data_IF_766505078156
#
_entry.id   IF_766505078156
#
_cell.length_a   1.000
_cell.length_b   1.000
_cell.length_c   1.000
_cell.angle_alpha   90.00
_cell.angle_beta   90.00
_cell.angle_gamma   90.00
#
_symmetry.space_group_name_H-M   'P 1'
#
loop_
_entity.id
_entity.type
_entity.pdbx_description
1 polymer ?
#
# COMPACT_ATOMS: atom_id res chain seq x y z
N UNK A 1 -28.70 -1.50 20.66
CA UNK A 1 -28.54 -0.64 21.34
C UNK A 1 -28.06 -0.76 22.94
N UNK A 2 -29.30 -0.64 24.06
CA UNK A 2 -29.19 -0.90 25.09
C UNK A 2 -28.51 -2.08 25.75
N UNK A 3 -29.28 -3.51 24.62
CA UNK A 3 -28.44 -5.05 25.06
C UNK A 3 -27.51 -5.11 24.49
N UNK A 4 -26.93 -4.64 23.58
CA UNK A 4 -25.49 -5.17 22.82
C UNK A 4 -24.19 -4.19 23.81
N UNK A 5 -24.89 -3.01 24.40
CA UNK A 5 -24.10 -2.49 26.04
C UNK A 5 -24.37 -3.30 27.04
N UNK A 6 -25.06 -3.57 27.17
CA UNK A 6 -24.93 -4.69 28.74
C UNK A 6 -23.95 -5.49 28.54
N UNK A 7 -24.50 -6.78 27.00
CA UNK A 7 -23.44 -7.85 26.45
C UNK A 7 -22.01 -7.76 26.66
N UNK A 8 -21.96 -6.66 25.87
CA UNK A 8 -20.10 -6.04 25.95
C UNK A 8 -19.58 -5.70 26.84
N UNK A 9 -20.22 -4.98 28.12
CA UNK A 9 -19.79 -4.38 29.13
C UNK A 9 -19.70 -6.18 30.41
N UNK A 10 -21.07 -6.87 30.11
CA UNK A 10 -20.58 -8.54 30.88
C UNK A 10 -19.29 -9.11 30.45
N UNK A 11 -19.62 -9.11 29.00
CA UNK A 11 -17.59 -9.81 28.65
C UNK A 11 -17.03 -9.13 29.09
N UNK A 12 -16.55 -7.47 28.78
CA UNK A 12 -15.71 -6.97 29.43
C UNK A 12 -15.05 -7.31 30.86
N UNK A 13 -16.44 -7.62 31.63
CA UNK A 13 -16.39 -7.77 33.46
C UNK A 13 -15.58 -9.50 33.72
N UNK A 14 -16.34 -10.16 32.89
CA UNK A 14 -15.52 -11.72 32.63
C UNK A 14 -14.33 -11.63 32.25
N UNK A 15 -13.73 -10.88 30.97
CA UNK A 15 -12.05 -11.03 30.81
C UNK A 15 -11.65 -10.59 31.98
N UNK A 16 -11.62 -9.32 32.16
CA UNK A 16 -11.10 -8.26 33.84
C UNK A 16 -10.98 -9.66 34.44
N UNK A 17 -12.12 -10.34 35.35
CA UNK A 17 -11.73 -11.31 35.96
C UNK A 17 -10.98 -12.50 36.35
N UNK A 18 -11.08 -13.10 34.76
CA UNK A 18 -9.91 -14.23 33.87
C UNK A 18 -8.70 -13.72 34.14
N UNK A 19 -7.95 -12.60 33.80
CA UNK A 19 -7.61 -11.61 33.69
C UNK A 19 -6.56 -11.71 35.05
N UNK A 20 -7.31 -10.56 35.84
CA UNK A 20 -6.76 -11.19 36.94
C UNK A 20 -6.75 -12.23 38.16
N UNK A 21 -7.20 -13.28 37.77
CA UNK A 21 -7.51 -14.54 38.47
C UNK A 21 -6.02 -15.07 38.09
N UNK A 22 -5.94 -15.31 36.71
CA UNK A 22 -4.59 -15.93 35.98
C UNK A 22 -3.21 -14.63 36.92
N UNK A 23 -3.53 -13.51 36.85
CA UNK A 23 -2.36 -12.92 37.17
C UNK A 23 -1.95 -13.05 38.57
N UNK A 24 -2.71 -13.15 39.37
CA UNK A 24 -3.30 -13.00 41.15
C UNK A 24 -2.45 -14.68 41.00
N UNK A 25 -2.45 -15.94 40.53
CA UNK A 25 -1.70 -17.36 40.49
C UNK A 25 -0.27 -17.19 40.44
N UNK A 26 -0.22 -16.33 39.08
CA UNK A 26 1.20 -15.88 38.81
C UNK A 26 1.93 -15.33 39.53
N UNK A 27 1.87 -14.18 40.59
CA UNK A 27 1.94 -13.49 41.07
C UNK A 27 2.69 -14.38 42.76
N UNK A 28 1.47 -14.65 42.89
CA UNK A 28 1.64 -15.41 44.22
C UNK A 28 2.41 -16.95 43.98
N UNK A 29 2.43 -17.78 43.05
CA UNK A 29 3.28 -18.93 43.30
C UNK A 29 5.08 -18.63 42.39
N UNK A 30 5.20 -17.40 41.79
CA UNK A 30 6.29 -17.48 41.18
C UNK A 30 6.72 -16.10 40.97
N UNK A 31 8.30 -15.80 41.17
CA UNK A 31 9.09 -14.85 41.25
C UNK A 31 8.59 -13.53 39.87
N UNK A 32 8.33 -12.46 39.94
CA UNK A 32 8.08 -11.28 39.11
C UNK A 32 8.40 -11.72 37.71
N UNK A 33 9.76 -12.05 37.65
CA UNK A 33 10.21 -12.06 36.16
C UNK A 33 9.66 -13.02 35.70
N UNK A 34 9.49 -14.05 36.28
CA UNK A 34 8.71 -15.40 35.62
C UNK A 34 7.30 -15.48 35.29
N UNK A 35 6.60 -14.09 35.93
CA UNK A 35 4.98 -13.82 36.07
C UNK A 35 5.36 -13.14 34.71
N UNK A 36 5.85 -12.37 34.78
CA UNK A 36 6.13 -11.42 32.86
C UNK A 36 6.40 -12.52 31.79
N UNK A 37 7.29 -13.12 31.94
CA UNK A 37 7.70 -14.46 30.76
C UNK A 37 6.09 -15.35 30.33
N UNK A 38 5.71 -15.42 31.45
CA UNK A 38 4.56 -16.00 31.72
C UNK A 38 3.70 -15.12 30.76
N UNK A 39 3.75 -14.48 31.26
CA UNK A 39 1.85 -13.20 30.61
C UNK A 39 2.91 -12.84 29.14
N UNK A 40 3.80 -13.00 28.42
CA UNK A 40 4.01 -12.63 27.65
C UNK A 40 3.39 -13.92 26.77
N UNK A 41 4.29 -14.80 27.22
CA UNK A 41 3.86 -16.33 26.50
C UNK A 41 2.11 -16.63 26.20
N UNK A 42 1.32 -16.09 27.01
CA UNK A 42 -0.17 -16.48 27.24
C UNK A 42 -0.44 -15.64 26.23
N UNK A 43 -0.24 -14.32 26.25
CA UNK A 43 -0.38 -13.73 24.92
C UNK A 43 0.01 -13.69 23.69
N UNK A 44 1.00 -14.71 23.29
CA UNK A 44 1.68 -14.82 21.98
C UNK A 44 0.17 -16.05 21.65
N UNK A 45 0.36 -17.06 22.44
CA UNK A 45 0.08 -18.58 22.22
C UNK A 45 -1.92 -17.71 22.13
N UNK A 46 -2.99 -17.00 23.00
CA UNK A 46 -3.90 -16.54 22.63
C UNK A 46 -3.95 -15.97 21.39
N UNK A 47 -3.14 -14.93 21.24
CA UNK A 47 -2.82 -13.92 19.74
C UNK A 47 -3.01 -15.42 18.59
N UNK A 48 -2.05 -15.84 18.91
CA UNK A 48 -1.60 -16.72 17.81
C UNK A 48 -3.01 -17.74 17.45
N UNK A 49 -3.56 -18.71 18.28
CA UNK A 49 -5.29 -19.04 18.16
C UNK A 49 -6.20 -18.32 17.47
N UNK A 50 -6.40 -16.48 17.59
CA UNK A 50 -7.20 -16.39 17.22
C UNK A 50 -6.97 -15.82 15.50
N UNK A 51 -5.42 -15.63 15.50
CA UNK A 51 -5.24 -15.57 14.06
C UNK A 51 -5.61 -16.34 13.50
N UNK A 52 -5.23 -18.13 13.90
CA UNK A 52 -5.07 -18.85 13.46
C UNK A 52 -6.82 -19.51 13.07
N UNK A 53 -7.36 -19.30 13.85
CA UNK A 53 -8.72 -19.74 13.67
C UNK A 53 -9.45 -18.14 12.97
N UNK A 54 -9.45 -17.32 12.89
CA UNK A 54 -9.38 -16.24 12.01
C UNK A 54 -9.31 -16.95 10.12
N UNK A 55 -8.19 -17.75 9.83
CA UNK A 55 -8.27 -17.88 8.92
C UNK A 55 -8.25 -19.77 8.39
N UNK A 56 -9.01 -20.03 9.33
CA UNK A 56 -9.52 -21.18 9.53
C UNK A 56 -10.90 -21.41 8.77
N UNK A 57 -10.47 -21.68 6.84
CA UNK A 57 -11.34 -21.88 5.86
C UNK A 57 -11.65 -23.24 6.08
N UNK A 58 -13.06 -23.93 6.12
CA UNK A 58 -13.69 -24.93 5.94
C UNK A 58 -13.11 -26.03 5.16
N UNK A 59 -12.74 -25.64 4.05
CA UNK A 59 -12.12 -26.40 2.67
C UNK A 59 -10.47 -26.39 2.77
N UNK A 60 -9.90 -25.49 3.22
CA UNK A 60 -8.54 -25.73 3.77
C UNK A 60 -7.58 -25.17 2.63
N UNK A 61 -8.72 -24.01 1.71
CA UNK A 61 -7.66 -23.51 0.74
C UNK A 61 -7.31 -21.93 1.07
N UNK A 62 -6.76 -21.45 2.03
CA UNK A 62 -6.43 -20.65 3.10
C UNK A 62 -4.89 -20.81 2.76
N UNK A 63 -4.49 -19.23 2.10
CA UNK A 63 -2.94 -18.91 1.85
C UNK A 63 -2.20 -18.90 3.42
N UNK A 64 -2.68 -19.07 4.52
CA UNK A 64 -2.38 -19.01 5.68
C UNK A 64 -2.49 -17.17 6.16
N UNK A 65 -2.59 -17.29 7.81
CA UNK A 65 -2.76 -15.76 7.69
C UNK A 65 -0.61 -15.18 7.36
N UNK A 66 -1.07 -13.78 7.21
CA UNK A 66 0.40 -12.97 7.43
C UNK A 66 0.94 -12.27 8.28
N UNK A 67 2.26 -12.71 8.78
CA UNK A 67 2.83 -12.31 9.96
C UNK A 67 2.44 -10.94 10.40
N UNK A 68 2.60 -10.45 9.72
CA UNK A 68 1.33 -9.12 10.12
C UNK A 68 0.18 -9.00 10.90
N UNK A 69 0.02 -9.85 10.54
CA UNK A 69 -1.49 -10.09 11.25
C UNK A 69 -2.04 -10.75 12.82
N UNK A 70 -0.84 -11.02 12.76
CA UNK A 70 -0.53 -11.39 14.68
C UNK A 70 0.05 -10.05 15.57
N UNK A 71 0.47 -9.07 14.95
CA UNK A 71 1.34 -8.10 15.43
C UNK A 71 0.28 -7.70 16.50
N UNK A 72 -1.06 -7.03 15.73
CA UNK A 72 -2.47 -6.14 16.77
C UNK A 72 -2.82 -6.84 17.78
N UNK A 73 -3.13 -8.08 17.81
CA UNK A 73 -3.88 -9.27 18.37
C UNK A 73 -2.82 -9.28 19.61
N UNK A 74 -1.57 -9.54 19.02
CA UNK A 74 -0.43 -9.61 20.09
C UNK A 74 -0.33 -8.53 20.98
N UNK A 75 -0.13 -6.92 20.36
CA UNK A 75 -0.07 -6.01 21.39
C UNK A 75 -1.12 -5.92 22.22
N UNK A 76 -2.29 -5.84 21.51
CA UNK A 76 -3.51 -5.67 22.85
C UNK A 76 -3.45 -6.79 23.62
N UNK A 77 -3.67 -8.32 23.27
CA UNK A 77 -3.43 -9.28 24.53
C UNK A 77 -2.13 -8.69 25.67
N UNK A 78 -1.00 -8.39 25.01
CA UNK A 78 0.15 -8.31 26.03
C UNK A 78 0.05 -6.93 26.56
N UNK A 79 -0.54 -5.91 26.00
CA UNK A 79 -1.33 -4.71 26.87
C UNK A 79 -1.79 -5.02 28.06
N UNK A 80 -2.85 -5.73 27.57
CA UNK A 80 -4.52 -6.17 28.60
C UNK A 80 -3.64 -6.91 29.92
N UNK A 81 -2.59 -7.69 29.39
CA UNK A 81 -2.68 -8.84 30.33
C UNK A 81 -1.30 -8.21 31.43
N UNK A 82 -0.65 -7.57 31.04
CA UNK A 82 0.22 -6.61 31.53
C UNK A 82 -0.39 -5.65 32.38
N UNK A 83 -1.73 -4.56 32.19
CA UNK A 83 -2.33 -3.93 33.10
C UNK A 83 -2.59 -4.65 34.38
N UNK A 84 -3.23 -5.96 34.00
CA UNK A 84 -3.90 -7.10 34.61
C UNK A 84 -3.14 -7.38 35.61
N UNK A 85 -1.61 -7.79 34.98
CA UNK A 85 -0.64 -8.28 35.75
C UNK A 85 -0.23 -6.53 37.33
N UNK A 86 -0.02 -5.54 36.82
CA UNK A 86 -0.05 -4.12 37.44
C UNK A 86 -1.25 -4.27 38.49
N UNK A 87 -2.45 -4.40 38.04
CA UNK A 87 -3.51 -3.98 38.99
C UNK A 87 -3.15 -5.10 40.10
N UNK A 88 -3.13 -6.31 39.81
CA UNK A 88 -2.87 -7.53 40.86
C UNK A 88 -1.51 -7.14 41.73
N UNK A 89 -0.28 -6.70 40.92
CA UNK A 89 0.76 -6.99 41.98
C UNK A 89 0.81 -5.63 42.52
N UNK A 90 -0.12 -4.58 42.62
CA UNK A 90 -0.60 -3.66 43.45
C UNK A 90 -1.11 -3.76 44.47
N UNK A 91 -2.48 -4.43 44.05
CA UNK A 91 -3.49 -4.90 45.16
C UNK A 91 -2.79 -6.13 46.22
N UNK A 92 -2.07 -6.95 45.82
CA UNK A 92 -1.63 -7.93 46.23
C UNK A 92 -0.09 -7.78 47.48
N UNK A 93 -0.34 -6.08 47.29
CA UNK A 93 1.12 -6.01 47.73
C UNK A 93 2.56 -6.66 47.68
N UNK A 94 2.72 -7.28 45.98
CA UNK A 94 3.99 -7.87 45.54
C UNK A 94 4.84 -6.43 44.88
N UNK A 95 5.97 -6.59 46.04
CA UNK A 95 6.60 -5.68 45.47
C UNK A 95 7.80 -5.71 43.70
N UNK A 96 7.22 -4.91 42.89
CA UNK A 96 7.54 -5.15 41.94
C UNK A 96 8.62 -3.83 41.80
N UNK A 97 10.04 -4.02 41.54
CA UNK A 97 11.04 -2.99 41.14
C UNK A 97 10.51 -1.77 40.38
N UNK A 98 10.33 -0.71 40.98
CA UNK A 98 10.57 0.21 39.84
C UNK A 98 10.97 0.38 38.19
N UNK A 99 12.17 -0.53 38.47
CA UNK A 99 13.14 -0.50 36.98
C UNK A 99 12.25 -1.20 35.92
N UNK A 100 11.08 -1.82 36.25
CA UNK A 100 10.60 -3.14 35.57
C UNK A 100 9.58 -2.31 34.94
N UNK A 101 8.89 -1.33 35.27
CA UNK A 101 8.00 -0.10 34.88
C UNK A 101 8.80 0.44 33.57
N UNK A 102 9.96 0.54 33.80
CA UNK A 102 10.81 1.56 32.98
C UNK A 102 11.24 0.04 31.26
N UNK A 103 11.40 -0.67 31.38
CA UNK A 103 11.44 -2.02 30.83
C UNK A 103 10.03 -2.44 29.93
N UNK A 104 9.17 -2.12 30.90
CA UNK A 104 7.88 -2.41 29.71
C UNK A 104 7.39 -1.07 29.07
N UNK A 105 7.65 0.31 29.58
CA UNK A 105 7.08 1.32 28.25
C UNK A 105 8.53 1.47 27.28
N UNK A 106 9.90 1.11 27.39
CA UNK A 106 10.34 1.02 26.57
C UNK A 106 9.82 -0.39 25.61
N UNK A 107 9.48 -1.70 26.27
CA UNK A 107 8.92 -2.57 24.95
C UNK A 107 7.77 -2.18 24.03
N UNK A 108 7.12 -1.60 25.18
CA UNK A 108 5.65 -0.68 24.23
C UNK A 108 6.17 0.37 23.16
N UNK A 109 6.91 0.71 23.69
CA UNK A 109 7.44 2.13 22.35
C UNK A 109 8.74 1.67 21.41
N UNK A 110 9.69 0.14 21.58
CA UNK A 110 10.00 -0.19 20.84
C UNK A 110 9.45 -1.12 19.63
N UNK A 111 8.24 -1.78 20.46
CA UNK A 111 7.01 -2.69 19.43
C UNK A 111 6.10 -1.36 18.37
N UNK A 112 5.91 -0.39 19.07
CA UNK A 112 5.24 1.26 18.18
C UNK A 112 6.44 1.07 17.20
N UNK A 113 7.03 1.42 17.51
CA UNK A 113 8.11 1.65 16.35
C UNK A 113 8.60 0.92 14.87
N UNK A 114 8.69 -0.30 15.86
CA UNK A 114 8.97 -1.76 14.95
C UNK A 114 8.01 -1.49 14.02
N UNK A 115 6.65 -1.77 14.56
CA UNK A 115 5.24 -1.57 13.72
C UNK A 115 5.37 -0.59 12.75
N UNK A 116 5.55 0.81 13.12
CA UNK A 116 5.77 1.57 11.99
C UNK A 116 6.78 1.69 11.10
N UNK A 117 7.47 1.31 11.46
CA UNK A 117 9.27 0.55 10.38
C UNK A 117 8.75 -0.24 9.51
N UNK A 118 7.94 -1.52 9.93
CA UNK A 118 7.41 -2.55 9.19
C UNK A 118 6.30 -1.91 8.38
N UNK A 119 5.57 -1.37 8.66
CA UNK A 119 4.36 -0.78 7.64
C UNK A 119 5.43 -0.06 6.60
N UNK A 120 6.15 1.09 7.18
CA UNK A 120 6.81 1.90 6.03
C UNK A 120 7.70 1.08 5.15
N UNK A 121 8.53 -0.13 6.07
CA UNK A 121 9.26 -0.97 4.82
C UNK A 121 8.44 -1.41 3.95
N UNK A 122 7.30 -2.23 3.93
CA UNK A 122 6.45 -2.64 3.28
C UNK A 122 5.70 -2.12 2.44
N UNK A 123 5.49 -0.41 2.45
CA UNK A 123 4.59 1.02 1.72
C UNK A 123 6.31 0.62 0.90
N UNK A 124 7.11 0.87 1.19
CA UNK A 124 8.79 1.27 0.53
C UNK A 124 8.84 0.06 -0.93
N UNK A 125 8.94 -1.24 -0.09
CA UNK A 125 8.85 -2.27 -1.20
C UNK A 125 8.06 -2.30 -2.10
N UNK A 126 6.63 -2.25 -2.14
CA UNK A 126 5.83 -2.22 -2.23
C UNK A 126 5.35 -1.42 -3.83
N UNK A 127 5.96 -0.23 -3.21
CA UNK A 127 5.86 1.21 -4.42
C UNK A 127 7.09 0.98 -5.43
N UNK A 128 8.55 0.75 -4.89
CA UNK A 128 9.99 -0.40 -5.55
C UNK A 128 9.32 -1.33 -6.32
N UNK A 129 8.76 -2.12 -6.18
CA UNK A 129 8.17 -3.35 -7.08
C UNK A 129 7.26 -2.94 -7.99
N UNK A 130 6.55 -1.89 -8.21
CA UNK A 130 5.21 -1.37 -8.75
C UNK A 130 5.61 -0.35 -9.47
N UNK A 131 6.66 1.25 -8.76
CA UNK A 131 6.51 1.99 -9.96
C UNK A 131 7.97 2.51 -9.91
N UNK A 132 8.35 2.88 -10.98
CA UNK A 132 9.77 3.94 -11.14
C UNK A 132 9.41 5.71 -11.28
N UNK A 133 10.54 6.21 -11.27
CA UNK A 133 10.11 7.70 -11.26
C UNK A 133 10.62 7.75 -12.16
N UNK A 134 10.28 8.78 -12.96
CA UNK A 134 10.53 9.34 -14.28
C UNK A 134 10.20 10.73 -14.38
N UNK A 135 11.11 11.52 -14.97
CA UNK A 135 10.62 13.02 -15.31
C UNK A 135 9.73 12.93 -16.66
N UNK A 136 8.72 13.37 -16.92
CA UNK A 136 7.98 13.31 -17.88
C UNK A 136 7.43 14.90 -18.13
N UNK A 137 7.66 15.08 -19.42
CA UNK A 137 7.72 16.52 -20.49
C UNK A 137 6.93 16.09 -21.62
N UNK A 138 5.54 17.17 -21.31
CA UNK A 138 4.68 16.79 -22.38
C UNK A 138 4.41 18.35 -23.37
N UNK A 139 4.81 18.50 -24.12
CA UNK A 139 5.05 19.73 -25.45
C UNK A 139 4.24 20.24 -25.96
N UNK A 140 3.49 20.91 -26.13
CA UNK A 140 2.22 21.21 -27.46
C UNK A 140 3.11 22.43 -27.83
N UNK A 141 2.91 21.91 -29.31
CA UNK A 141 3.24 22.94 -30.62
C UNK A 141 2.40 23.92 -30.57
N UNK A 142 2.86 25.18 -30.77
CA UNK A 142 1.93 26.43 -30.68
C UNK A 142 1.31 26.29 -31.64
N UNK A 143 0.17 26.80 -31.26
CA UNK A 143 -1.05 27.37 -32.93
C UNK A 143 -2.18 26.77 -32.65
N UNK A 144 -2.71 25.78 -31.53
CA UNK A 144 -3.91 25.05 -31.73
C UNK A 144 -4.24 24.67 -30.55
N UNK A 145 -5.08 24.47 -29.86
CA UNK A 145 -5.68 23.61 -28.34
C UNK A 145 -5.49 22.11 -28.84
N UNK A 146 -4.62 21.46 -27.60
CA UNK A 146 -4.53 19.87 -27.90
C UNK A 146 -5.57 19.43 -27.57
N UNK A 147 -6.02 18.25 -28.48
CA UNK A 147 -6.92 17.66 -28.41
C UNK A 147 -7.41 16.38 -26.94
N UNK A 148 -5.70 16.25 -27.09
CA UNK A 148 -5.24 15.41 -25.81
C UNK A 148 -5.59 16.15 -24.69
N UNK A 149 -6.20 15.62 -23.60
CA UNK A 149 -6.75 16.16 -21.96
C UNK A 149 -5.65 15.27 -21.10
N UNK A 150 -5.28 14.36 -21.26
CA UNK A 150 -5.01 13.23 -20.62
C UNK A 150 -3.96 11.84 -21.38
N UNK A 151 -2.76 11.73 -20.70
CA UNK A 151 -2.06 10.79 -20.87
C UNK A 151 -1.95 9.48 -20.08
N UNK A 152 -2.06 8.02 -20.28
CA UNK A 152 -1.51 7.30 -18.98
C UNK A 152 -1.01 6.24 -20.02
N UNK A 153 -0.14 6.12 -18.74
CA UNK A 153 0.82 4.57 -18.52
C UNK A 153 -0.18 3.39 -18.02
N UNK A 154 -0.29 2.47 -18.93
CA UNK A 154 -0.80 1.00 -18.01
C UNK A 154 0.21 0.09 -18.07
N UNK A 155 0.13 -0.92 -16.94
CA UNK A 155 0.78 -2.14 -17.31
C UNK A 155 -0.70 -2.94 -17.28
N UNK A 156 -0.59 -3.39 -18.14
CA UNK A 156 -2.13 -4.85 -18.09
C UNK A 156 -2.27 -5.69 -17.73
N UNK A 157 -0.99 -6.44 -16.92
CA UNK A 157 -0.70 -7.65 -16.25
C UNK A 157 -1.31 -7.41 -14.70
N UNK A 158 -1.21 -6.09 -14.41
CA UNK A 158 -1.41 -5.92 -12.24
C UNK A 158 -2.93 -4.98 -12.37
N UNK A 159 -3.05 -4.06 -13.89
CA UNK A 159 -4.14 -3.16 -14.32
C UNK A 159 -3.74 -1.67 -13.72
N UNK A 160 -2.67 -1.73 -13.34
CA UNK A 160 -2.50 -0.48 -12.67
C UNK A 160 -1.89 1.05 -13.67
N UNK A 161 -2.51 2.23 -13.56
CA UNK A 161 -2.11 3.09 -14.31
C UNK A 161 -2.18 4.34 -14.37
N UNK A 162 -0.78 4.99 -14.49
CA UNK A 162 -0.40 6.19 -13.95
C UNK A 162 -0.86 7.58 -15.37
N UNK A 163 -1.80 8.72 -14.74
CA UNK A 163 -2.12 9.43 -15.52
C UNK A 163 -0.87 10.98 -15.45
N UNK A 164 -1.06 11.35 -16.96
CA UNK A 164 -0.09 12.43 -16.98
C UNK A 164 -0.87 13.39 -17.40
N UNK A 165 -1.11 14.86 -16.71
CA UNK A 165 -1.77 15.85 -17.43
C UNK A 165 -1.35 16.62 -18.23
N UNK A 166 -1.33 16.47 -19.22
CA UNK A 166 -0.70 17.71 -20.74
C UNK A 166 -0.47 18.90 -20.23
N UNK A 167 -1.73 19.27 -19.65
CA UNK A 167 -1.26 21.03 -19.38
C UNK A 167 -0.36 21.46 -17.86
N UNK A 168 0.21 20.42 -17.26
CA UNK A 168 0.67 20.80 -16.03
C UNK A 168 2.22 21.17 -17.17
N UNK A 169 2.71 22.52 -16.53
CA UNK A 169 4.46 22.95 -17.22
C UNK A 169 5.01 22.03 -17.29
N UNK A 170 5.29 21.21 -15.65
CA UNK A 170 6.27 20.35 -15.33
C UNK A 170 5.93 19.57 -14.63
N UNK A 171 5.46 17.81 -15.17
CA UNK A 171 5.58 16.95 -13.75
C UNK A 171 6.77 15.92 -13.54
N UNK A 172 7.79 17.05 -12.55
CA UNK A 172 8.90 16.71 -11.83
C UNK A 172 8.96 15.26 -10.91
N UNK A 173 7.98 14.91 -10.31
CA UNK A 173 7.62 13.61 -9.85
C UNK A 173 7.08 12.49 -10.33
N UNK A 174 6.60 12.70 -11.01
CA UNK A 174 6.14 11.30 -11.76
C UNK A 174 6.42 9.89 -11.69
N UNK A 175 5.71 9.25 -11.10
CA UNK A 175 5.50 7.29 -11.58
C UNK A 175 4.97 7.05 -12.19
N UNK A 176 5.87 6.00 -13.45
CA UNK A 176 5.22 5.33 -14.00
C UNK A 176 5.33 3.78 -13.88
N UNK A 177 4.07 2.80 -14.02
CA UNK A 177 4.11 1.38 -13.51
C UNK A 177 5.38 0.70 -14.35
N UNK A 178 6.16 -0.27 -13.18
CA UNK A 178 7.24 -0.81 -14.30
C UNK A 178 6.55 -1.95 -15.04
N UNK A 179 7.40 -2.06 -16.19
CA UNK A 179 6.53 -3.03 -17.45
C UNK A 179 5.55 -2.72 -17.96
N UNK A 180 5.02 -1.13 -17.67
CA UNK A 180 4.05 -0.44 -18.63
C UNK A 180 3.83 -0.98 -19.82
N UNK A 181 2.67 -1.46 -20.67
CA UNK A 181 2.93 -1.99 -21.53
C UNK A 181 2.14 -1.24 -22.58
N UNK A 182 1.15 0.19 -22.38
CA UNK A 182 0.41 0.65 -22.98
C UNK A 182 0.65 1.62 -22.79
N UNK A 183 0.36 2.79 -23.30
CA UNK A 183 0.05 3.99 -23.60
C UNK A 183 -1.22 4.35 -24.12
N UNK A 184 -1.68 5.76 -23.77
CA UNK A 184 -3.03 5.89 -23.57
C UNK A 184 -3.49 7.57 -24.27
N UNK A 185 -3.87 7.52 -25.14
CA UNK A 185 -4.32 9.11 -24.98
C UNK A 185 -5.91 9.44 -24.83
N UNK A 186 -5.90 10.07 -23.81
CA UNK A 186 -7.89 10.12 -23.65
C UNK A 186 -7.46 12.08 -24.52
N UNK A 187 -8.52 11.83 -25.56
CA UNK A 187 -8.96 13.15 -26.23
C UNK A 187 -10.37 13.47 -26.43
N UNK A 188 -10.47 14.85 -26.23
CA UNK A 188 -11.59 15.84 -27.25
C UNK A 188 -11.78 15.97 -28.58
N UNK A 189 -13.05 15.04 -28.90
CA UNK A 189 -13.41 15.40 -30.45
C UNK A 189 -14.07 16.87 -31.10
N UNK A 190 -13.07 17.82 -31.47
CA UNK A 190 -13.77 18.83 -31.64
C UNK A 190 -15.36 18.67 -32.88
N UNK A 191 -15.04 17.59 -34.00
CA UNK A 191 -16.27 17.06 -34.94
C UNK A 191 -17.25 16.55 -34.08
N UNK A 192 -17.17 15.81 -33.24
CA UNK A 192 -18.30 14.76 -32.61
C UNK A 192 -19.09 15.02 -31.32
N UNK A 193 -17.87 16.06 -30.39
CA UNK A 193 -18.22 16.63 -29.21
C UNK A 193 -17.97 15.54 -28.24
N UNK A 194 -17.14 14.52 -28.44
CA UNK A 194 -17.20 13.32 -27.63
C UNK A 194 -15.78 13.08 -27.23
N UNK A 195 -15.53 12.49 -25.77
CA UNK A 195 -14.11 11.89 -25.14
C UNK A 195 -13.99 10.76 -26.38
N UNK A 196 -12.30 10.38 -26.88
CA UNK A 196 -11.93 8.86 -27.19
C UNK A 196 -10.71 8.72 -26.27
N UNK A 197 -10.57 7.57 -26.41
CA UNK A 197 -9.53 7.22 -25.83
C UNK A 197 -8.67 6.18 -26.76
N UNK A 198 -7.61 6.38 -27.19
CA UNK A 198 -6.67 5.43 -27.97
C UNK A 198 -5.66 4.67 -26.81
N UNK A 199 -5.19 3.28 -27.62
CA UNK A 199 -4.73 2.65 -26.65
C UNK A 199 -3.09 2.39 -27.78
N UNK A 200 -2.19 2.54 -27.78
CA UNK A 200 -1.13 2.28 -28.33
C UNK A 200 0.13 1.02 -27.23
N UNK A 201 0.44 0.43 -28.15
CA UNK A 201 1.72 -0.18 -27.20
C UNK A 201 2.95 0.57 -26.79
N UNK A 202 3.30 0.21 -25.31
CA UNK A 202 4.18 0.81 -25.15
C UNK A 202 5.34 -0.60 -24.89
N UNK A 203 6.39 -0.02 -24.91
CA UNK A 203 8.21 -0.49 -24.44
C UNK A 203 8.62 -0.32 -23.22
N UNK A 204 8.27 -0.11 -22.14
CA UNK A 204 8.82 0.12 -20.86
C UNK A 204 10.61 -0.51 -20.93
N UNK A 205 10.96 -1.40 -21.57
CA UNK A 205 12.58 -1.70 -21.81
C UNK A 205 13.32 -0.53 -22.38
N UNK A 206 12.60 0.47 -23.16
CA UNK A 206 13.34 1.46 -23.88
C UNK A 206 13.82 2.28 -22.91
N UNK A 207 12.56 2.56 -21.44
CA UNK A 207 12.92 3.64 -20.67
C UNK A 207 14.18 3.45 -19.64
N UNK A 208 15.20 2.71 -19.81
CA UNK A 208 16.26 1.83 -19.48
C UNK A 208 16.31 2.02 -17.83
N UNK A 209 15.92 0.97 -16.70
CA UNK A 209 15.70 1.66 -15.61
C UNK A 209 16.96 1.59 -14.86
N UNK A 210 17.04 2.37 -13.84
CA UNK A 210 18.68 2.60 -13.13
C UNK A 210 18.06 2.79 -11.58
N UNK A 211 19.20 2.82 -10.77
CA UNK A 211 18.99 2.82 -9.34
C UNK A 211 18.83 4.49 -9.01
N UNK A 212 18.24 4.95 -8.30
CA UNK A 212 17.90 6.45 -7.95
C UNK A 212 18.18 6.53 -6.66
N UNK A 213 17.90 7.58 -5.94
CA UNK A 213 17.50 7.90 -4.63
C UNK A 213 17.38 7.02 -3.52
N UNK A 214 18.14 6.82 -2.45
CA UNK A 214 17.82 6.29 -1.17
C UNK A 214 16.26 6.39 -1.06
N UNK A 215 15.62 5.41 -0.75
CA UNK A 215 13.78 5.52 -0.32
C UNK A 215 13.54 5.40 1.66
N UNK A 216 13.99 6.48 1.80
CA UNK A 216 13.62 6.49 3.83
C UNK A 216 14.57 6.34 4.89
N UNK A 217 14.68 5.31 5.60
CA UNK A 217 15.39 4.60 6.27
C UNK A 217 15.82 3.69 6.03
N UNK A 218 15.43 2.76 5.44
CA UNK A 218 15.55 1.58 4.66
C UNK A 218 17.07 1.82 3.67
N UNK A 219 18.67 1.37 3.84
CA UNK A 219 19.40 1.54 3.30
C UNK A 219 19.69 1.42 2.33
N UNK A 220 18.81 -0.35 2.20
CA UNK A 220 18.98 -1.06 0.98
C UNK A 220 18.03 -0.94 0.22
N UNK A 221 16.97 -0.19 0.38
CA UNK A 221 15.39 0.60 -0.73
C UNK A 221 16.41 1.58 -1.57
N UNK A 222 16.90 1.30 -2.57
CA UNK A 222 16.66 2.32 -3.98
C UNK A 222 15.35 2.81 -4.76
N UNK A 223 15.21 4.00 -4.54
CA UNK A 223 14.32 4.03 -6.07
C UNK A 223 14.86 4.19 -7.05
N UNK A 224 13.93 3.60 -7.81
CA UNK A 224 13.86 2.86 -9.59
C UNK A 224 14.04 4.22 -10.27
N UNK A 225 14.32 4.66 -10.85
CA UNK A 225 14.41 6.17 -12.02
C UNK A 225 15.07 5.39 -13.50
N UNK A 226 13.90 6.07 -14.46
CA UNK A 226 14.16 6.00 -15.73
C UNK A 226 14.57 7.14 -16.51
N UNK A 227 15.17 7.27 -17.71
CA UNK A 227 15.45 7.94 -18.28
C UNK A 227 14.40 8.96 -18.80
N UNK A 228 14.19 10.10 -18.82
CA UNK A 228 13.54 11.19 -19.18
C UNK A 228 12.99 10.79 -20.54
N UNK A 229 11.22 10.87 -20.14
CA UNK A 229 10.71 10.51 -21.41
C UNK A 229 9.55 12.50 -21.92
N UNK A 230 9.46 12.52 -23.19
CA UNK A 230 9.23 13.93 -23.63
C UNK A 230 7.94 13.54 -24.34
N UNK A 231 7.14 13.59 -24.15
CA UNK A 231 5.87 13.61 -25.52
C UNK A 231 5.38 15.01 -26.07
N UNK A 232 5.89 15.44 -27.70
CA UNK A 232 5.59 16.04 -28.11
C UNK A 232 4.10 15.81 -28.67
N UNK A 233 3.01 16.91 -28.74
CA UNK A 233 1.47 16.92 -28.90
C UNK A 233 1.60 17.52 -30.40
N UNK A 234 1.64 17.45 -31.70
CA UNK A 234 1.69 18.21 -32.52
C UNK A 234 0.07 18.06 -33.25
N UNK A 235 0.01 19.62 -34.18
CA UNK A 235 -1.47 20.04 -34.74
C UNK A 235 -1.93 19.01 -35.52
N UNK A 236 -0.72 18.19 -36.19
CA UNK A 236 -1.66 17.29 -36.98
C UNK A 236 -2.80 15.84 -36.44
N UNK A 237 -2.49 16.27 -35.09
CA UNK A 237 -3.08 14.81 -34.36
C UNK A 237 -1.86 13.84 -34.36
N UNK A 238 -0.90 14.06 -34.14
CA UNK A 238 0.25 13.07 -33.72
C UNK A 238 0.59 13.50 -32.48
N UNK A 239 1.15 12.75 -31.82
CA UNK A 239 2.19 12.25 -30.90
C UNK A 239 3.15 11.85 -30.84
N UNK A 240 4.41 12.33 -30.77
CA UNK A 240 5.74 12.04 -30.67
C UNK A 240 6.53 11.71 -29.58
N UNK A 241 7.26 10.37 -28.94
CA UNK A 241 7.71 10.02 -28.18
C UNK A 241 9.11 10.32 -28.31
N UNK A 242 9.67 10.57 -27.41
CA UNK A 242 10.98 10.47 -26.92
C UNK A 242 11.72 10.45 -25.41
N UNK A 243 12.26 9.55 -26.12
CA UNK A 243 12.90 8.38 -24.63
C UNK A 243 14.42 9.47 -24.41
N UNK A 244 14.90 10.20 -23.77
CA UNK A 244 16.74 10.60 -23.46
C UNK A 244 16.55 11.64 -24.73
N UNK A 245 15.63 11.93 -24.99
CA UNK A 245 15.95 13.23 -26.36
C UNK A 245 15.84 12.39 -27.65
N UNK A 246 16.10 11.15 -27.58
CA UNK A 246 16.07 10.06 -28.53
C UNK A 246 14.36 10.03 -29.00
N UNK A 247 13.75 10.05 -30.88
CA UNK A 247 12.70 9.52 -30.60
C UNK A 247 12.75 8.23 -30.94
N UNK A 248 11.81 7.80 -30.47
CA UNK A 248 11.21 5.94 -30.23
C UNK A 248 9.89 5.88 -30.87
N UNK A 249 9.28 6.79 -30.85
CA UNK A 249 8.00 6.46 -31.29
C UNK A 249 6.62 7.44 -31.94
N UNK A 250 6.45 7.54 -33.12
CA UNK A 250 5.16 8.63 -33.80
C UNK A 250 3.76 7.72 -33.21
N UNK A 251 2.78 8.31 -32.95
CA UNK A 251 1.45 7.65 -32.45
C UNK A 251 0.61 8.92 -33.19
N UNK A 252 -0.20 8.17 -34.36
CA UNK A 252 -1.26 8.88 -35.26
C UNK A 252 -2.30 8.98 -34.19
N UNK A 253 -2.93 10.31 -33.90
CA UNK A 253 -4.34 9.67 -33.06
C UNK A 253 -5.49 10.35 -34.17
N UNK A 254 -6.18 9.42 -34.18
CA UNK A 254 -7.45 9.92 -35.30
C UNK A 254 -8.63 9.68 -34.85
N UNK A 255 -10.00 10.14 -34.83
CA UNK A 255 -11.27 10.19 -34.35
C UNK A 255 -12.09 9.00 -34.56
N UNK A 256 -10.82 7.96 -35.44
CA UNK A 256 -11.50 7.43 -35.86
C UNK A 256 -12.21 5.59 -35.11
N UNK A 257 -11.89 5.61 -33.31
CA UNK A 257 -12.56 4.64 -33.04
C UNK A 257 -13.68 4.62 -33.27
N UNK A 258 -14.68 5.71 -33.97
CA UNK A 258 -16.22 5.44 -34.31
C UNK A 258 -16.21 4.97 -35.84
N UNK A 259 -15.28 4.95 -36.46
CA UNK A 259 -15.48 4.52 -37.83
C UNK A 259 -15.12 2.83 -37.81
N UNK A 260 -14.65 2.36 -37.13
CA UNK A 260 -14.74 0.71 -36.43
C UNK A 260 -15.96 0.14 -36.15
N UNK A 261 -16.56 0.77 -35.02
CA UNK A 261 -17.55 0.29 -34.43
C UNK A 261 -19.06 0.90 -35.47
N UNK A 262 -18.82 1.85 -36.41
CA UNK A 262 -20.08 2.24 -37.49
C UNK A 262 -19.91 1.25 -38.61
N UNK A 263 -18.63 0.67 -39.14
CA UNK A 263 -18.50 -0.24 -40.29
C UNK A 263 -18.58 -1.98 -39.55
N UNK A 264 -19.27 -2.01 -38.23
CA UNK A 264 -19.47 -3.30 -37.57
C UNK A 264 -20.72 -3.11 -37.82
N UNK A 265 -21.68 -2.06 -37.13
CA UNK A 265 -23.26 -2.01 -37.37
C UNK A 265 -23.90 -1.82 -38.92
N UNK A 266 -22.79 -1.47 -39.63
CA UNK A 266 -23.57 -1.87 -41.13
C UNK A 266 -23.34 -3.26 -41.67
N UNK A 267 -22.51 -4.08 -41.20
CA UNK A 267 -22.38 -5.12 -41.46
C UNK A 267 -23.27 -6.39 -40.44
N UNK A 268 -24.26 -5.72 -39.50
CA UNK A 268 -24.98 -6.59 -39.03
C UNK A 268 -26.36 -6.01 -39.10
N UNK A 269 -26.73 -4.87 -40.72
CA UNK A 269 -28.23 -5.08 -41.05
C UNK A 269 -28.16 -5.55 -42.66
#
# INVERSE_FOLDING_TARGET
MAQDIRELVSLLLICVLVIAGLQWFLLRFTHWSVAIAATCFIAFVISFLYVSLKHAVPNGGSNGPDASEFVVPMLAMFISLLCGLFIVARLSHNYLPQKTFIFLLAAIAVFAAGRYVYQYVENVTFCQKIFTKSVIEVIKEPGQESLVREISFQNTSNGITVNVDPDAEKQTDLFIPRSANKIIFHGFSTRTDRMFSQDFPFDYSLCKESEGKRMGFCFWLRLKVTLPIKIVLHSGGNASLYIDNRLVKDYQLSDSDLSVRAKQQEQQY
#
